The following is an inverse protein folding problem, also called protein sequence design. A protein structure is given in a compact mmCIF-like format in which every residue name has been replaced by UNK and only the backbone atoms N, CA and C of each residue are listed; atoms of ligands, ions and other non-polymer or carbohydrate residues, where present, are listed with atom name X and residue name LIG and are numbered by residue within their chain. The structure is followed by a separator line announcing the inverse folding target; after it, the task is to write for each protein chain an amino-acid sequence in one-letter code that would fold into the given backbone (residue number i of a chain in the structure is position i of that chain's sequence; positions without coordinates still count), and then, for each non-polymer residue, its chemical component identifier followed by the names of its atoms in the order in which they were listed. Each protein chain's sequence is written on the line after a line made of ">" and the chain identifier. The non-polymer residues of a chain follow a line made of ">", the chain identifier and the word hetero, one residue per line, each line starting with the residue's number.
data_IF_493609204232
#
_entry.id   IF_493609204232
#
_cell.length_a   1.000
_cell.length_b   1.000
_cell.length_c   1.000
_cell.angle_alpha   90.00
_cell.angle_beta   90.00
_cell.angle_gamma   90.00
#
_symmetry.space_group_name_H-M   'P 1'
#
loop_
_entity.id
_entity.type
_entity.pdbx_description
1 polymer ?
#
# COMPACT_ATOMS: atom_id res chain seq x y z
N UNK A 1 16.87 11.04 6.16
CA UNK A 1 17.20 11.13 5.08
C UNK A 1 17.02 11.88 4.24
N UNK A 2 17.80 11.86 2.80
CA UNK A 2 17.58 12.14 1.71
C UNK A 2 17.01 11.09 0.74
N UNK A 3 17.16 9.92 1.29
CA UNK A 3 17.27 8.53 0.08
C UNK A 3 15.85 8.74 0.36
N UNK A 4 14.99 7.93 -0.35
CA UNK A 4 13.12 7.95 0.01
C UNK A 4 12.99 6.35 -1.28
N UNK A 5 13.69 5.75 -1.72
CA UNK A 5 13.78 4.58 -2.45
C UNK A 5 14.05 4.78 -3.85
N UNK A 6 13.44 3.89 -4.52
CA UNK A 6 14.64 3.48 -6.08
C UNK A 6 12.97 4.38 -7.27
N UNK A 7 11.83 4.67 -6.21
CA UNK A 7 10.48 5.33 -7.27
C UNK A 7 10.88 6.15 -8.29
N UNK A 8 10.61 5.93 -9.43
CA UNK A 8 11.05 7.04 -10.89
C UNK A 8 12.47 6.82 -10.97
N UNK A 9 13.55 5.84 -10.70
CA UNK A 9 14.91 5.79 -11.01
C UNK A 9 14.98 4.60 -12.08
N UNK A 10 13.49 3.87 -13.01
CA UNK A 10 13.96 3.28 -13.55
C UNK A 10 14.56 3.32 -15.07
N UNK A 11 14.89 4.53 -15.45
CA UNK A 11 15.71 4.60 -16.41
C UNK A 11 17.73 4.63 -15.48
N UNK A 12 17.83 4.75 -14.50
CA UNK A 12 19.05 4.20 -13.99
C UNK A 12 19.23 2.63 -14.66
N UNK A 13 18.27 2.07 -14.02
CA UNK A 13 18.56 0.64 -14.49
C UNK A 13 18.56 -0.19 -15.77
N UNK A 14 18.50 0.46 -16.45
CA UNK A 14 18.03 0.37 -18.37
C UNK A 14 19.41 1.03 -18.76
N UNK A 15 20.57 -0.36 -19.47
CA UNK A 15 21.46 0.04 -19.72
C UNK A 15 21.33 0.69 -21.54
N UNK A 16 20.40 0.76 -21.97
CA UNK A 16 20.26 1.20 -23.41
C UNK A 16 19.41 3.17 -23.44
N UNK A 17 19.07 3.14 -22.02
CA UNK A 17 18.54 4.60 -21.81
C UNK A 17 19.90 5.97 -22.14
N UNK A 18 19.44 6.75 -23.37
CA UNK A 18 20.64 7.51 -23.36
C UNK A 18 20.65 8.30 -21.80
N UNK A 19 21.62 8.99 -21.97
CA UNK A 19 22.43 9.81 -20.05
C UNK A 19 22.42 9.30 -19.03
N UNK A 20 22.25 7.35 -19.37
CA UNK A 20 21.87 6.73 -17.73
C UNK A 20 23.12 5.53 -17.80
N UNK A 21 23.40 5.15 -19.13
CA UNK A 21 24.44 4.08 -19.04
C UNK A 21 25.52 4.40 -18.21
N UNK A 22 26.33 5.20 -17.54
CA UNK A 22 27.49 5.31 -16.81
C UNK A 22 26.75 4.73 -15.53
N UNK A 23 25.55 5.35 -15.10
CA UNK A 23 24.88 5.45 -13.41
C UNK A 23 24.59 3.89 -13.59
N UNK A 24 24.14 3.24 -14.98
CA UNK A 24 23.49 1.72 -14.89
C UNK A 24 24.92 0.70 -14.43
N UNK A 25 26.01 1.32 -14.97
CA UNK A 25 27.27 0.41 -14.93
C UNK A 25 27.74 0.12 -13.54
N UNK A 26 27.52 1.42 -12.91
CA UNK A 26 27.86 2.25 -11.87
C UNK A 26 27.20 0.87 -10.44
N UNK A 27 25.97 1.14 -10.96
CA UNK A 27 24.76 0.39 -9.80
C UNK A 27 24.94 -0.77 -10.07
N UNK A 28 25.52 -1.57 -11.24
CA UNK A 28 25.98 -3.27 -11.25
C UNK A 28 26.78 -3.67 -10.70
N UNK A 29 27.78 -2.38 -10.47
CA UNK A 29 29.04 -2.71 -9.81
C UNK A 29 29.03 -2.58 -8.10
N UNK A 30 28.11 -2.01 -7.53
CA UNK A 30 27.68 -1.67 -6.57
C UNK A 30 26.89 -2.23 -5.47
N UNK A 31 26.15 -2.79 -6.26
CA UNK A 31 25.30 -3.33 -5.98
C UNK A 31 25.21 -5.02 -6.11
N UNK A 32 25.22 -5.95 -5.31
CA UNK A 32 24.83 -7.55 -5.40
C UNK A 32 24.25 -7.79 -6.85
N UNK A 33 24.09 -8.80 -7.37
CA UNK A 33 22.79 -9.31 -8.50
C UNK A 33 21.09 -9.21 -7.47
N UNK A 34 21.06 -9.65 -6.70
CA UNK A 34 20.20 -9.91 -5.61
C UNK A 34 19.60 -8.33 -5.32
N UNK A 35 20.45 -7.76 -4.78
CA UNK A 35 19.90 -6.19 -4.65
C UNK A 35 19.98 -5.43 -5.76
N UNK A 36 20.26 -5.65 -6.91
CA UNK A 36 20.52 -4.73 -8.07
C UNK A 36 18.43 -5.41 -8.77
N UNK A 37 18.64 -6.67 -8.39
CA UNK A 37 17.33 -7.10 -9.02
C UNK A 37 16.27 -6.45 -8.15
N UNK A 38 16.21 -6.44 -7.09
CA UNK A 38 15.32 -6.07 -5.81
C UNK A 38 14.34 -4.49 -6.10
N UNK A 39 16.05 -3.78 -6.43
CA UNK A 39 16.49 -2.33 -6.46
C UNK A 39 15.32 -1.78 -8.01
N UNK A 40 15.90 -2.56 -9.33
CA UNK A 40 15.13 -2.51 -9.92
C UNK A 40 13.71 -2.63 -10.12
N UNK A 41 13.45 -3.73 -9.36
CA UNK A 41 11.47 -4.70 -9.21
C UNK A 41 11.20 -3.32 -8.53
N UNK A 42 11.84 -2.45 -7.42
CA UNK A 42 11.50 -1.74 -6.38
C UNK A 42 10.99 -0.36 -7.19
N UNK A 43 11.41 0.25 -8.54
CA UNK A 43 11.33 1.32 -9.43
C UNK A 43 10.29 1.88 -9.70
N UNK A 44 9.47 0.83 -10.10
CA UNK A 44 7.98 0.95 -10.43
C UNK A 44 6.72 1.02 -9.12
N UNK A 45 7.41 0.20 -8.14
CA UNK A 45 6.39 0.48 -7.05
C UNK A 45 6.70 0.76 -5.54
N UNK A 46 7.79 1.85 -5.67
CA UNK A 46 8.62 2.76 -4.40
C UNK A 46 7.53 4.09 -4.61
N UNK A 47 6.48 4.37 -4.20
CA UNK A 47 5.83 5.66 -4.12
C UNK A 47 6.20 6.27 -2.92
N UNK A 48 6.82 7.56 -3.32
CA UNK A 48 6.41 8.65 -1.95
C UNK A 48 5.03 8.94 -1.53
N UNK A 49 5.15 8.51 -0.37
CA UNK A 49 4.07 9.48 0.38
C UNK A 49 4.15 10.49 0.89
N UNK A 50 3.20 11.78 0.56
CA UNK A 50 3.21 12.87 1.10
C UNK A 50 3.24 13.09 2.34
N UNK A 51 3.70 14.32 3.59
CA UNK A 51 4.06 14.26 4.43
C UNK A 51 1.88 14.37 5.01
N UNK A 52 1.39 15.31 4.15
CA UNK A 52 0.09 15.69 4.32
C UNK A 52 -0.79 14.39 4.17
N UNK A 53 -0.60 13.29 3.33
CA UNK A 53 -1.40 12.47 3.13
C UNK A 53 -1.17 11.44 4.05
N UNK A 54 -0.01 11.08 4.86
CA UNK A 54 -0.03 10.34 6.17
C UNK A 54 -0.54 10.85 7.59
N UNK A 55 -0.55 12.31 7.51
CA UNK A 55 -1.16 12.81 8.44
C UNK A 55 -2.64 12.83 8.63
N UNK A 56 -3.30 13.15 7.02
CA UNK A 56 -4.50 12.50 7.08
C UNK A 56 -5.16 10.80 7.35
N UNK A 57 -3.95 9.94 7.01
CA UNK A 57 -4.59 8.72 7.43
C UNK A 57 -4.87 8.62 9.04
N UNK A 58 -3.61 9.14 9.89
CA UNK A 58 -3.48 8.67 11.04
C UNK A 58 -4.62 9.52 11.30
N UNK A 59 -4.97 10.91 11.64
CA UNK A 59 -6.17 11.66 11.83
C UNK A 59 -7.30 10.79 12.12
N UNK A 60 -7.79 10.39 10.87
CA UNK A 60 -8.88 9.78 9.75
C UNK A 60 -8.66 8.44 11.33
N UNK A 61 -8.19 7.42 11.06
CA UNK A 61 -7.87 6.09 12.14
C UNK A 61 -7.90 6.42 13.49
N UNK A 62 -7.71 7.54 14.22
CA UNK A 62 -7.33 8.40 15.60
C UNK A 62 -9.39 8.71 15.45
N UNK A 63 -9.42 9.10 14.90
CA UNK A 63 -11.25 9.27 14.66
C UNK A 63 -11.78 8.24 14.76
N UNK A 64 -11.62 7.41 14.09
CA UNK A 64 -11.92 5.80 13.83
C UNK A 64 -11.80 5.43 15.18
N UNK A 65 -10.85 5.76 16.55
CA UNK A 65 -10.69 5.32 17.85
C UNK A 65 -9.81 4.24 18.23
N UNK A 66 -9.03 4.57 17.29
CA UNK A 66 -7.49 3.64 17.58
C UNK A 66 -6.45 4.49 17.97
N UNK A 67 -5.65 3.73 18.88
CA UNK A 67 -4.67 4.39 19.59
C UNK A 67 -3.39 4.12 20.03
N UNK A 68 -3.01 2.57 20.59
CA UNK A 68 -2.18 2.25 20.35
C UNK A 68 -2.50 0.28 20.02
N UNK A 69 -1.85 -0.35 19.40
CA UNK A 69 -1.41 -1.45 19.34
C UNK A 69 -0.30 -2.06 18.43
N UNK A 70 -0.55 -2.78 17.75
CA UNK A 70 0.45 -3.96 16.77
C UNK A 70 0.53 -3.08 15.31
N UNK A 71 0.99 -2.24 14.81
CA UNK A 71 1.20 -1.50 13.43
C UNK A 71 1.50 -2.38 12.70
N UNK A 72 1.10 -2.48 11.42
CA UNK A 72 1.78 -3.33 10.27
C UNK A 72 2.31 -2.18 9.24
N UNK A 73 3.46 -1.84 8.73
CA UNK A 73 3.25 -1.46 7.25
C UNK A 73 3.72 -2.31 6.38
N UNK A 74 3.65 -3.04 5.53
CA UNK A 74 3.58 -4.36 4.56
C UNK A 74 4.25 -3.84 3.33
N UNK A 75 4.75 -2.72 3.29
CA UNK A 75 5.02 -2.08 1.85
C UNK A 75 6.09 -0.44 2.60
N UNK A 76 6.60 -0.77 3.59
CA UNK A 76 7.13 0.33 4.07
C UNK A 76 8.36 1.18 3.53
N UNK A 77 8.96 0.94 3.05
CA UNK A 77 10.11 2.02 1.78
C UNK A 77 11.24 2.25 3.40
N UNK A 78 11.56 3.50 3.78
CA UNK A 78 11.95 3.96 4.54
C UNK A 78 11.66 4.29 5.77
N UNK A 79 10.41 3.63 5.84
CA UNK A 79 9.31 3.86 7.03
C UNK A 79 9.16 5.51 7.27
N UNK A 80 8.33 5.50 6.20
CA UNK A 80 7.79 7.51 6.75
C UNK A 80 6.51 7.43 7.26
N UNK A 81 6.12 6.70 7.24
CA UNK A 81 4.45 6.25 8.32
C UNK A 81 5.08 6.02 10.09
N UNK A 82 6.24 5.31 9.80
CA UNK A 82 6.92 5.39 11.50
C UNK A 82 7.35 6.52 11.65
N UNK A 83 7.99 6.71 11.06
CA UNK A 83 8.52 8.30 11.29
C UNK A 83 7.73 9.53 11.78
N UNK A 84 6.05 8.67 11.28
CA UNK A 84 4.99 10.36 11.47
C UNK A 84 4.07 9.89 12.24
N UNK A 85 4.64 8.48 12.92
CA UNK A 85 3.74 8.09 14.26
C UNK A 85 3.58 9.43 15.02
N UNK A 86 1.81 9.37 15.47
CA UNK A 86 1.23 10.22 16.29
C UNK A 86 1.63 9.98 17.51
N UNK A 87 1.78 10.89 18.62
CA UNK A 87 2.16 10.85 19.98
C UNK A 87 1.28 10.30 21.04
N UNK A 88 0.00 10.16 20.04
CA UNK A 88 -1.06 9.33 20.61
C UNK A 88 -0.81 7.94 20.86
N UNK A 89 0.18 7.53 19.83
CA UNK A 89 0.18 5.83 19.29
C UNK A 89 1.45 5.76 19.68
N UNK A 90 2.34 6.36 20.24
CA UNK A 90 3.75 6.08 20.56
C UNK A 90 4.21 4.77 21.08
N UNK A 91 3.16 4.25 21.98
CA UNK A 91 3.23 3.20 22.65
C UNK A 91 2.67 1.48 21.97
N UNK A 92 2.82 2.06 20.83
CA UNK A 92 2.52 1.00 19.77
C UNK A 92 3.54 0.24 19.39
N UNK A 93 3.69 -1.15 18.96
CA UNK A 93 4.78 -1.74 18.34
C UNK A 93 4.48 -1.89 16.82
N UNK A 94 5.77 -1.23 16.55
CA UNK A 94 6.01 -1.36 15.07
C UNK A 94 6.79 -2.39 14.05
N UNK A 95 5.75 -2.94 13.20
CA UNK A 95 6.17 -4.26 12.29
C UNK A 95 6.00 -3.87 10.69
N UNK A 96 7.33 -3.99 10.06
CA UNK A 96 7.54 -3.23 8.25
C UNK A 96 8.27 -4.58 8.07
N UNK A 97 7.38 -4.47 6.49
CA UNK A 97 7.69 -5.40 5.75
C UNK A 97 8.84 -4.51 4.68
N UNK A 98 9.85 -4.68 3.53
CA UNK A 98 10.06 -4.38 2.86
C UNK A 98 11.24 -4.99 2.25
N UNK A 99 10.25 -5.15 0.29
CA UNK A 99 11.32 -5.73 -0.64
C UNK A 99 12.24 -5.69 -0.79
N UNK A 100 12.70 -4.20 -1.18
CA UNK A 100 14.12 -4.22 -1.43
C UNK A 100 15.26 -3.84 -0.39
N UNK A 101 16.59 -4.20 -0.17
CA UNK A 101 17.44 -5.27 0.74
C UNK A 101 17.52 -3.78 1.13
N UNK A 102 18.24 -2.94 0.20
CA UNK A 102 18.95 -1.94 0.70
C UNK A 102 18.36 -0.72 1.73
N UNK A 103 16.90 -0.49 1.14
CA UNK A 103 16.07 0.40 1.72
C UNK A 103 15.57 -0.30 2.72
N UNK A 104 15.29 -1.44 3.03
CA UNK A 104 15.05 -2.07 4.46
C UNK A 104 15.86 -1.98 5.20
N UNK A 105 17.33 -2.26 4.61
CA UNK A 105 18.10 -2.06 5.95
C UNK A 105 18.25 -0.81 6.28
N UNK A 106 18.33 0.61 5.33
CA UNK A 106 18.12 1.94 6.10
C UNK A 106 17.03 1.66 6.80
N UNK A 107 15.79 1.07 6.71
CA UNK A 107 14.45 1.66 7.74
C UNK A 107 14.99 1.01 9.01
N UNK A 108 15.82 -0.67 8.94
CA UNK A 108 16.04 -0.70 10.09
C UNK A 108 17.25 -0.03 10.97
N UNK A 109 18.22 0.57 10.24
CA UNK A 109 19.00 1.46 10.83
C UNK A 109 18.44 3.17 11.66
N UNK A 110 17.04 3.12 10.88
CA UNK A 110 16.00 4.33 11.21
C UNK A 110 15.67 3.89 12.36
N UNK A 111 14.93 2.76 12.21
CA UNK A 111 13.79 2.36 13.52
C UNK A 111 14.57 1.42 14.59
N UNK A 112 15.40 1.07 15.27
CA UNK A 112 15.78 -0.11 15.83
C UNK A 112 15.20 -0.80 16.44
N UNK A 113 14.28 0.10 17.22
CA UNK A 113 12.76 -0.52 18.12
C UNK A 113 11.78 -1.13 17.16
N UNK A 114 11.64 -1.09 15.87
CA UNK A 114 10.80 -1.81 15.13
C UNK A 114 11.10 -2.95 14.50
N UNK A 115 9.90 -4.14 14.63
CA UNK A 115 10.15 -5.39 13.76
C UNK A 115 10.51 -5.48 12.84
N UNK A 116 11.35 -5.44 11.70
CA UNK A 116 11.35 -4.82 10.05
C UNK A 116 12.07 -6.17 9.16
N UNK A 117 10.88 -6.72 8.79
CA UNK A 117 11.47 -8.13 8.16
C UNK A 117 11.64 -7.22 6.83
N UNK A 118 12.96 -7.85 5.78
CA UNK A 118 13.58 -7.25 5.25
C UNK A 118 12.90 -8.45 3.85
N UNK A 119 12.02 -8.41 2.85
CA UNK A 119 11.59 -9.65 2.25
C UNK A 119 10.51 -9.21 1.90
N UNK A 120 10.00 -9.96 0.73
CA UNK A 120 8.01 -9.79 0.39
C UNK A 120 7.48 -9.71 1.12
N UNK A 121 5.75 -9.39 1.07
CA UNK A 121 4.95 -9.56 1.41
C UNK A 121 4.75 -11.05 2.06
N UNK A 122 4.84 -11.68 0.68
CA UNK A 122 3.93 -13.23 1.14
C UNK A 122 4.60 -14.14 1.85
N UNK A 123 6.21 -13.49 2.31
CA UNK A 123 7.36 -14.57 3.31
C UNK A 123 6.56 -14.50 4.33
N UNK A 124 5.74 -13.43 4.94
CA UNK A 124 4.80 -13.41 6.27
C UNK A 124 3.45 -14.28 6.15
N UNK A 125 2.99 -14.60 7.50
CA UNK A 125 2.43 -15.34 7.58
C UNK A 125 1.38 -15.36 8.99
N UNK A 126 1.27 -14.07 9.45
CA UNK A 126 0.35 -13.77 10.65
C UNK A 126 -0.67 -13.32 10.56
N UNK A 127 -1.91 -13.97 11.58
CA UNK A 127 -2.98 -13.85 11.37
C UNK A 127 -3.81 -13.21 12.53
N UNK A 128 -4.94 -12.38 12.46
CA UNK A 128 -5.59 -11.55 13.69
C UNK A 128 -4.36 -11.65 14.45
N UNK A 129 -3.60 -10.72 14.46
CA UNK A 129 -2.53 -9.85 14.63
C UNK A 129 -2.81 -8.55 15.37
N UNK A 130 -2.38 -7.75 13.65
CA UNK A 130 -2.37 -6.63 14.13
C UNK A 130 -3.26 -5.61 13.84
N UNK A 131 -3.85 -4.70 14.62
CA UNK A 131 -4.78 -3.58 15.50
C UNK A 131 -5.02 -2.76 14.15
N UNK A 132 -3.53 -2.09 13.16
CA UNK A 132 -3.54 -1.85 11.81
C UNK A 132 -2.72 -2.05 11.11
N UNK A 133 -3.26 -1.88 9.63
CA UNK A 133 -2.30 -2.11 8.59
C UNK A 133 -2.42 -0.71 7.90
N UNK A 134 -1.22 0.04 7.82
CA UNK A 134 -1.44 1.29 7.19
C UNK A 134 0.33 1.33 5.83
N UNK A 135 -0.47 2.35 5.11
CA UNK A 135 0.70 2.08 4.24
C UNK A 135 0.55 2.91 2.86
N UNK A 136 1.47 2.96 2.32
CA UNK A 136 0.99 3.05 0.59
C UNK A 136 1.35 1.58 -0.05
N UNK A 137 0.64 0.83 -0.63
CA UNK A 137 0.85 -0.42 -1.27
C UNK A 137 1.18 -0.44 -2.76
N UNK A 138 1.72 -1.41 -3.23
CA UNK A 138 2.69 -0.90 -4.44
C UNK A 138 1.39 -1.27 -5.52
N UNK A 139 1.61 -0.75 -6.68
CA UNK A 139 0.22 -0.82 -7.72
C UNK A 139 0.57 -1.29 -8.99
N UNK A 140 -0.26 -2.20 -9.57
CA UNK A 140 0.25 -2.60 -10.86
C UNK A 140 -1.03 -3.90 -11.32
N UNK A 141 -0.58 -4.45 -12.53
CA UNK A 141 -1.44 -5.21 -13.21
C UNK A 141 -0.66 -7.02 -12.70
N UNK A 142 0.77 -6.83 -12.42
CA UNK A 142 1.81 -7.71 -12.08
C UNK A 142 1.09 -8.68 -10.76
N UNK A 143 1.21 -9.74 -10.13
CA UNK A 143 0.85 -10.75 -9.55
C UNK A 143 2.33 -11.60 -8.67
N UNK A 144 1.57 -11.01 -7.46
CA UNK A 144 2.81 -11.91 -6.22
C UNK A 144 2.31 -13.80 -6.11
N UNK A 145 3.40 -14.27 -6.18
CA UNK A 145 3.36 -15.75 -5.78
C UNK A 145 3.21 -16.25 -4.39
N UNK A 146 1.91 -16.05 -4.31
CA UNK A 146 1.97 -16.60 -2.52
C UNK A 146 0.99 -17.84 -2.26
N UNK A 147 0.95 -18.95 -2.19
CA UNK A 147 0.25 -20.01 -2.40
C UNK A 147 -0.74 -19.73 -1.86
N UNK A 148 -1.10 -19.46 -0.71
CA UNK A 148 -2.30 -18.90 0.05
C UNK A 148 -3.70 -18.05 -0.78
N UNK A 149 -2.89 -17.65 -1.61
CA UNK A 149 -3.99 -16.04 -2.28
C UNK A 149 -3.33 -16.25 -4.19
N UNK A 150 -2.98 -17.58 -4.48
CA UNK A 150 -2.71 -17.71 -5.92
C UNK A 150 -4.03 -17.69 -6.61
N UNK A 151 -4.72 -18.56 -6.20
CA UNK A 151 -6.46 -19.28 -6.37
C UNK A 151 -7.47 -17.31 -7.03
N UNK A 152 -6.90 -16.88 -5.70
CA UNK A 152 -7.97 -15.09 -5.93
C UNK A 152 -7.51 -14.85 -7.54
N UNK A 153 -6.35 -14.33 -8.36
CA UNK A 153 -5.37 -14.21 -9.33
C UNK A 153 -5.60 -12.51 -9.01
N UNK A 154 -5.39 -11.97 -7.86
CA UNK A 154 -5.29 -10.72 -7.71
C UNK A 154 -4.28 -10.09 -8.31
N UNK A 155 -4.18 -8.68 -8.78
CA UNK A 155 -3.50 -7.60 -9.05
C UNK A 155 -2.33 -7.46 -7.60
N UNK A 156 -1.32 -6.73 -7.33
CA UNK A 156 -0.79 -6.92 -6.50
C UNK A 156 -1.32 -5.91 -5.30
N UNK A 157 -1.83 -4.94 -5.82
CA UNK A 157 -2.74 -4.02 -5.02
C UNK A 157 -4.20 -4.49 -4.21
N UNK A 158 -4.78 -5.37 -4.90
CA UNK A 158 -5.28 -6.27 -4.32
C UNK A 158 -4.91 -7.24 -3.26
N UNK A 159 -4.43 -8.05 -3.84
CA UNK A 159 -3.68 -8.71 -2.99
C UNK A 159 -2.90 -8.16 -1.94
N UNK A 160 -2.78 -7.24 -1.24
CA UNK A 160 -2.24 -6.58 -0.56
C UNK A 160 -3.41 -6.13 0.45
N UNK A 161 -4.48 -6.08 0.28
CA UNK A 161 -5.72 -5.80 0.75
C UNK A 161 -6.33 -7.57 1.63
N UNK A 162 -6.45 -8.50 0.48
CA UNK A 162 -6.72 -9.54 0.94
C UNK A 162 -5.83 -10.12 2.19
N UNK A 163 -4.55 -10.03 2.13
CA UNK A 163 -3.67 -10.60 2.74
C UNK A 163 -3.50 -10.20 4.30
N UNK A 164 -3.97 -8.30 4.00
CA UNK A 164 -3.77 -7.38 5.37
C UNK A 164 -5.16 -7.39 6.25
N UNK A 165 -6.11 -7.76 5.29
CA UNK A 165 -7.00 -8.40 6.22
C UNK A 165 -6.91 -9.40 6.76
N UNK A 166 -6.45 -10.62 6.58
CA UNK A 166 -6.01 -12.02 7.33
C UNK A 166 -5.34 -11.58 8.40
N UNK A 167 -4.25 -10.60 8.41
CA UNK A 167 -3.33 -10.22 9.11
C UNK A 167 -3.60 -9.79 10.23
N UNK A 168 -4.70 -8.80 9.91
CA UNK A 168 -5.37 -7.93 11.07
C UNK A 168 -6.49 -8.89 12.17
N UNK A 169 -6.86 -8.69 13.58
CA UNK A 169 -7.69 -8.64 14.09
C UNK A 169 -9.25 -8.21 13.76
N UNK A 170 -10.14 -9.25 14.05
CA UNK A 170 -11.39 -8.69 13.86
C UNK A 170 -11.63 -7.33 14.67
N UNK A 171 -12.16 -6.18 14.05
CA UNK A 171 -11.86 -4.81 14.92
C UNK A 171 -11.22 -4.29 14.18
N UNK A 172 -10.14 -4.84 14.20
CA UNK A 172 -8.50 -4.11 13.42
C UNK A 172 -8.56 -3.00 12.06
N UNK A 173 -8.31 -2.48 11.50
CA UNK A 173 -8.47 -1.19 10.73
C UNK A 173 -7.28 -1.42 9.36
N UNK A 174 -7.52 -1.41 8.22
CA UNK A 174 -6.92 -1.47 7.49
C UNK A 174 -6.77 -0.08 6.91
N UNK A 175 -6.01 0.68 6.61
CA UNK A 175 -5.85 1.75 5.88
C UNK A 175 -4.90 2.45 4.46
N UNK A 176 -4.85 1.72 3.88
CA UNK A 176 -4.38 2.10 2.28
C UNK A 176 -4.22 3.30 1.39
N UNK A 177 -3.04 3.62 1.05
CA UNK A 177 -3.24 4.10 -0.26
C UNK A 177 -2.92 2.95 -1.01
N UNK A 178 -4.12 3.21 -2.26
CA UNK A 178 -3.65 2.37 -3.42
C UNK A 178 -4.15 2.93 -4.60
N UNK A 179 -4.49 1.84 -5.76
CA UNK A 179 -4.73 2.40 -6.82
C UNK A 179 -5.90 2.62 -6.58
N UNK A 180 -6.77 3.60 -7.77
CA UNK A 180 -8.20 3.66 -8.19
C UNK A 180 -8.34 2.40 -8.59
N UNK A 181 -7.94 1.66 -9.35
CA UNK A 181 -8.93 0.42 -9.97
C UNK A 181 -8.72 -0.79 -8.81
N UNK A 182 -8.58 -0.85 -7.50
CA UNK A 182 -9.40 -1.33 -6.46
C UNK A 182 -10.77 -1.42 -6.05
N UNK A 183 -11.35 0.05 -6.24
CA UNK A 183 -12.94 0.58 -6.50
C UNK A 183 -13.36 0.50 -7.86
N UNK A 184 -12.37 1.17 -8.26
CA UNK A 184 -13.34 1.40 -10.00
C UNK A 184 -13.33 -0.07 -11.54
N UNK A 185 -12.48 -0.77 -10.80
CA UNK A 185 -12.37 -2.17 -11.81
C UNK A 185 -13.59 -2.92 -12.41
N UNK A 186 -13.79 -2.78 -13.42
CA UNK A 186 -15.15 -3.11 -13.94
C UNK A 186 -15.59 -4.61 -13.80
N UNK A 187 -13.73 -5.46 -13.11
CA UNK A 187 -14.05 -6.98 -12.38
C UNK A 187 -14.22 -7.01 -10.58
N UNK A 188 -15.43 -6.89 -10.24
CA UNK A 188 -15.50 -6.83 -8.75
C UNK A 188 -15.13 -8.38 -8.17
N UNK A 189 -14.18 -9.19 -8.48
CA UNK A 189 -14.30 -10.17 -7.44
C UNK A 189 -13.41 -9.52 -6.43
N UNK A 190 -12.22 -8.91 -6.40
CA UNK A 190 -11.48 -7.92 -5.42
C UNK A 190 -12.20 -7.41 -4.23
N UNK A 191 -13.37 -6.50 -4.74
CA UNK A 191 -13.93 -5.55 -3.64
C UNK A 191 -15.26 -6.88 -3.16
N UNK A 192 -16.00 -8.37 -3.88
CA UNK A 192 -16.61 -9.11 -3.34
C UNK A 192 -15.52 -9.92 -2.25
N UNK A 193 -14.73 -10.15 -2.38
CA UNK A 193 -13.72 -10.76 -1.61
C UNK A 193 -13.54 -9.88 -0.34
N UNK A 194 -13.07 -8.35 -0.27
CA UNK A 194 -13.11 -7.59 0.44
C UNK A 194 -14.23 -7.71 1.43
N UNK A 195 -15.66 -7.07 1.17
CA UNK A 195 -16.77 -6.85 1.46
C UNK A 195 -17.44 -8.02 2.16
N UNK A 196 -16.52 -9.31 2.24
CA UNK A 196 -17.35 -10.20 2.74
C UNK A 196 -16.51 -10.70 4.25
N UNK A 197 -15.56 -9.44 4.13
CA UNK A 197 -14.51 -9.30 5.28
C UNK A 197 -14.72 -8.07 6.43
N UNK A 198 -14.71 -7.79 5.69
CA UNK A 198 -14.72 -6.00 6.25
C UNK A 198 -15.39 -4.93 5.91
N UNK A 199 -15.93 -4.09 6.56
CA UNK A 199 -16.45 -3.32 6.70
C UNK A 199 -15.98 -1.82 5.62
N UNK A 200 -16.10 -1.32 4.58
CA UNK A 200 -15.60 0.24 3.61
C UNK A 200 -15.85 1.46 5.25
N UNK A 201 -15.28 1.95 5.82
CA UNK A 201 -15.35 2.89 6.88
C UNK A 201 -15.42 4.19 6.11
N UNK A 202 -14.63 3.94 4.98
CA UNK A 202 -14.50 5.16 4.07
C UNK A 202 -13.67 5.37 2.73
N UNK A 203 -13.84 6.14 1.62
CA UNK A 203 -12.50 6.37 1.13
C UNK A 203 -12.58 7.39 0.50
N UNK A 204 -11.05 8.25 0.05
CA UNK A 204 -10.68 9.12 -0.36
C UNK A 204 -10.42 9.73 -1.59
N UNK A 205 -10.80 9.78 -2.72
CA UNK A 205 -9.71 10.05 -3.91
C UNK A 205 -8.88 11.34 -4.09
N UNK A 206 -7.82 11.00 -4.46
CA UNK A 206 -6.49 11.93 -4.33
C UNK A 206 -6.55 12.25 -5.47
N UNK A 207 -6.34 14.02 -5.06
CA UNK A 207 -6.07 14.71 -7.13
C UNK A 207 -5.09 14.49 -7.54
N UNK A 208 -4.98 14.23 -8.73
CA UNK A 208 -4.30 13.28 -10.05
C UNK A 208 -3.03 14.31 -9.88
N UNK A 209 -2.29 15.10 -8.94
CA UNK A 209 -1.16 15.93 -9.03
C UNK A 209 -0.55 15.53 -7.79
N UNK A 210 -1.20 14.55 -7.05
CA UNK A 210 -0.75 14.58 -5.33
C UNK A 210 1.02 13.53 -5.75
N UNK A 211 1.12 13.02 -6.79
CA UNK A 211 2.15 11.99 -7.64
C UNK A 211 2.65 12.35 -8.86
N UNK A 212 2.17 13.45 -9.42
CA UNK A 212 3.10 14.02 -10.26
C UNK A 212 4.43 14.18 -10.69
N UNK A 213 4.94 14.70 -9.44
CA UNK A 213 6.50 15.17 -9.12
C UNK A 213 7.35 13.86 -9.53
N UNK A 214 7.13 12.13 -9.48
CA UNK A 214 7.66 11.31 -9.48
C UNK A 214 7.66 9.85 -10.30
N UNK A 215 6.76 10.08 -11.09
CA UNK A 215 6.56 9.20 -12.53
C UNK A 215 6.20 9.65 -13.54
N UNK A 216 5.96 10.75 -14.29
CA UNK A 216 5.86 11.18 -15.75
C UNK A 216 4.52 10.54 -15.79
N UNK A 217 3.96 9.69 -15.05
CA UNK A 217 2.23 9.24 -15.43
C UNK A 217 0.80 10.06 -14.30
N UNK A 218 0.31 10.21 -14.95
CA UNK A 218 -1.60 10.39 -14.16
C UNK A 218 -1.62 9.22 -13.71
N UNK A 219 -0.87 8.76 -12.24
CA UNK A 219 -2.09 7.72 -11.71
C UNK A 219 -3.02 8.45 -10.36
N UNK A 220 -3.59 8.23 -10.62
CA UNK A 220 -4.98 8.49 -9.65
C UNK A 220 -5.31 7.19 -8.60
N UNK A 221 -5.22 7.74 -7.35
CA UNK A 221 -4.82 6.91 -6.53
C UNK A 221 -6.29 6.81 -5.03
N UNK A 222 -6.62 6.21 -4.17
CA UNK A 222 -7.63 6.03 -3.61
C UNK A 222 -7.02 5.72 -1.94
N UNK A 223 -7.16 6.77 -1.20
CA UNK A 223 -7.06 6.44 0.29
C UNK A 223 -8.02 5.07 0.73
N UNK A 224 -8.31 4.02 1.42
CA UNK A 224 -9.43 3.24 1.66
C UNK A 224 -9.27 3.14 3.15
N UNK A 225 -10.36 2.58 3.99
CA UNK A 225 -10.62 2.60 4.77
C UNK A 225 -11.26 1.29 5.21
N UNK A 226 -11.33 0.50 5.68
CA UNK A 226 -11.60 -0.53 6.19
C UNK A 226 -11.51 -0.92 7.37
N UNK A 227 -12.75 -2.06 7.96
CA UNK A 227 -12.76 -2.57 9.19
C UNK A 227 -13.13 -3.73 9.25
N UNK A 228 -11.94 -4.91 9.85
CA UNK A 228 -12.20 -6.42 9.73
C UNK A 228 -13.45 -6.40 10.28
N UNK A 229 -14.62 -7.33 10.11
CA UNK A 229 -15.52 -8.30 10.89
C UNK A 229 -14.86 -9.36 11.73
N UNK A 230 -15.85 -9.51 12.91
CA UNK A 230 -15.44 -11.03 13.23
C UNK A 230 -16.48 -11.90 12.65
N UNK A 231 -17.79 -11.90 11.33
CA UNK A 231 -18.96 -12.42 11.15
C UNK A 231 -18.38 -12.15 9.74
N UNK A 232 -18.78 -13.35 8.36
CA UNK A 232 -19.14 -12.74 7.29
C UNK A 232 -20.54 -11.93 7.38
N UNK A 233 -20.99 -10.99 6.17
CA UNK A 233 -22.33 -10.62 6.09
C UNK A 233 -22.75 -11.32 4.93
N UNK A 234 -24.28 -11.77 4.94
CA UNK A 234 -25.30 -12.29 4.09
C UNK A 234 -25.36 -11.55 3.24
N UNK A 235 -25.40 -9.98 2.85
CA UNK A 235 -25.83 -8.98 1.75
C UNK A 235 -24.81 -8.89 1.09
N UNK A 236 -24.36 -8.37 -0.08
CA UNK A 236 -23.31 -7.41 -0.58
C UNK A 236 -23.68 -6.23 -0.57
N UNK A 237 -22.53 -4.89 0.11
CA UNK A 237 -22.93 -3.54 0.26
C UNK A 237 -22.68 -3.19 -1.16
N UNK A 238 -23.32 -1.88 -1.29
CA UNK A 238 -23.25 -1.02 -2.50
C UNK A 238 -22.01 -0.87 -3.35
N UNK A 239 -21.24 -0.49 -2.37
CA UNK A 239 -19.70 0.04 -2.75
C UNK A 239 -18.96 -1.34 -3.68
N UNK A 240 -19.16 -2.60 -3.57
CA UNK A 240 -18.98 -3.52 -4.32
C UNK A 240 -18.94 -3.28 -5.65
N UNK A 241 -20.16 -2.90 -6.22
CA UNK A 241 -20.76 -2.17 -7.29
C UNK A 241 -20.08 -0.79 -7.86
N UNK A 242 -19.83 -0.42 -9.22
CA UNK A 242 -20.36 0.78 -10.08
C UNK A 242 -21.33 1.70 -9.99
N UNK A 243 -21.23 2.55 -10.42
CA UNK A 243 -22.24 3.12 -10.38
C UNK A 243 -21.93 4.73 -11.87
N UNK A 244 -22.52 5.35 -12.33
CA UNK A 244 -22.02 6.55 -12.90
C UNK A 244 -21.78 7.58 -12.39
N UNK A 245 -21.51 9.05 -12.66
CA UNK A 245 -21.20 10.15 -12.97
C UNK A 245 -22.16 10.99 -12.83
N UNK A 246 -23.05 12.00 -13.07
CA UNK A 246 -23.87 13.07 -13.62
C UNK A 246 -23.52 13.10 -15.58
N UNK A 247 -22.04 13.11 -15.34
CA UNK A 247 -21.54 12.71 -16.96
C UNK A 247 -21.22 11.82 -17.78
N UNK A 248 -21.83 10.54 -16.57
CA UNK A 248 -21.90 8.84 -17.23
C UNK A 248 -20.64 8.50 -17.37
N UNK A 249 -19.51 8.72 -17.10
CA UNK A 249 -18.30 7.47 -16.35
C UNK A 249 -18.54 6.66 -15.40
N UNK A 250 -17.97 5.84 -15.63
CA UNK A 250 -18.29 4.78 -14.63
C UNK A 250 -17.12 4.92 -13.25
N UNK A 251 -18.12 5.04 -12.36
CA UNK A 251 -16.73 4.96 -11.07
C UNK A 251 -17.43 4.06 -9.63
N UNK A 252 -17.05 3.77 -8.94
CA UNK A 252 -17.34 3.11 -7.64
C UNK A 252 -18.79 3.71 -7.15
N UNK A 253 -19.61 2.64 -7.00
CA UNK A 253 -20.61 3.11 -6.10
C UNK A 253 -20.77 4.41 -5.06
N UNK A 254 -19.63 4.19 -4.12
CA UNK A 254 -19.55 4.60 -2.58
C UNK A 254 -19.17 6.12 -3.30
N UNK A 255 -18.57 6.62 -4.45
CA UNK A 255 -18.06 7.96 -4.69
C UNK A 255 -19.20 8.47 -5.35
N UNK A 256 -20.60 7.89 -5.88
CA UNK A 256 -21.47 8.49 -6.68
C UNK A 256 -21.89 9.12 -5.22
N UNK A 257 -21.95 8.01 -4.10
CA UNK A 257 -23.33 8.98 -3.24
C UNK A 257 -22.63 9.47 -2.46
N UNK A 258 -21.05 9.61 -2.54
CA UNK A 258 -20.34 10.65 -1.77
C UNK A 258 -19.57 11.57 -2.12
N UNK A 259 -19.85 12.58 -3.61
CA UNK A 259 -18.83 13.23 -4.53
C UNK A 259 -18.26 14.03 -3.64
N UNK A 260 -18.06 14.10 -2.68
CA UNK A 260 -17.77 15.01 -2.27
C UNK A 260 -16.13 14.41 -1.35
N UNK A 261 -15.45 13.06 -1.54
CA UNK A 261 -14.55 12.32 -0.86
C UNK A 261 -13.68 11.86 -2.29
#
# INVERSE_FOLDING_TARGET
>A
SQYVGWGGLADAFDPNKDGWAKECAELKGLLSEDEYAAARSSTLNAHYTSPTVIRAIYDAVEKMGFRNGNILEPSMGIGNFFGMLPDTMQDSRLYGVELDSVTGRIAQKLYPEANIKVAGFETTDRRDFYDLAVGNVPFGQYKVNDKAYNKLNFSIHNYFFAKAIDQVRPGGIVAFVTSRYTLDSKDSSARKHIAERADLLGAIRLPNDTFKKNAGTEVVSDIIFLQKRDRPIDHEPDWVQLGKTEDGFAINQYFVDHPEM
#
